data_IF_171646859572
#
_entry.id   IF_171646859572
#
_cell.length_a   1.000
_cell.length_b   1.000
_cell.length_c   1.000
_cell.angle_alpha   90.00
_cell.angle_beta   90.00
_cell.angle_gamma   90.00
#
_symmetry.space_group_name_H-M   'P 1'
#
loop_
_entity.id
_entity.type
_entity.pdbx_description
1 polymer ?
#
# COMPACT_ATOMS: atom_id res chain seq x y z
N UNK A 1 -12.08 -27.37 -0.58
CA UNK A 1 -11.84 -26.74 -0.33
C UNK A 1 -11.20 -26.41 -0.62
N UNK A 2 -10.98 -26.09 -0.31
CA UNK A 2 -11.31 -25.17 -0.81
C UNK A 2 -10.13 -24.65 -0.96
N UNK A 3 -9.89 -24.94 -0.15
CA UNK A 3 -9.11 -24.12 0.19
C UNK A 3 -9.24 -23.03 -0.73
N UNK A 4 -8.63 -23.72 0.05
CA UNK A 4 -7.59 -22.89 -0.71
C UNK A 4 -8.21 -21.71 -1.27
N UNK A 5 -9.16 -21.64 -1.23
CA UNK A 5 -9.60 -21.09 -2.06
C UNK A 5 -9.98 -20.10 -1.95
N UNK A 6 -8.61 -19.28 -1.01
CA UNK A 6 -8.63 -17.66 -1.01
C UNK A 6 -8.40 -17.34 -1.95
N UNK A 7 -9.10 -16.38 -2.34
CA UNK A 7 -9.52 -15.70 -3.92
C UNK A 7 -8.40 -14.55 -3.27
N UNK A 8 -6.99 -14.29 -4.09
CA UNK A 8 -6.46 -13.01 -3.85
C UNK A 8 -6.86 -11.96 -4.27
N UNK A 9 -6.86 -11.10 -3.24
CA UNK A 9 -7.47 -9.60 -3.87
C UNK A 9 -6.43 -9.26 -5.27
N UNK A 10 -7.18 -8.34 -6.11
CA UNK A 10 -6.82 -8.39 -7.35
C UNK A 10 -5.48 -7.45 -7.00
N UNK A 11 -5.12 -6.61 -6.42
CA UNK A 11 -4.21 -6.14 -6.24
C UNK A 11 -3.08 -6.45 -5.53
N UNK A 12 -3.13 -7.67 -4.95
CA UNK A 12 -1.60 -8.45 -4.81
C UNK A 12 -0.76 -8.48 -5.22
N UNK A 13 -0.65 -8.33 -6.64
CA UNK A 13 0.65 -8.78 -7.49
C UNK A 13 1.06 -7.17 -7.50
N UNK A 14 0.54 -6.04 -7.49
CA UNK A 14 1.35 -4.64 -7.09
C UNK A 14 2.08 -4.57 -6.10
N UNK A 15 2.07 -5.62 -5.33
CA UNK A 15 2.68 -5.23 -3.88
C UNK A 15 3.99 -5.93 -4.12
N UNK A 16 5.10 -5.35 -4.88
CA UNK A 16 6.17 -5.66 -5.26
C UNK A 16 7.57 -4.50 -5.22
N UNK A 17 8.18 -4.65 -4.92
CA UNK A 17 9.42 -3.89 -4.88
C UNK A 17 9.67 -3.14 -5.89
N UNK A 18 9.99 -1.71 -5.93
CA UNK A 18 10.19 -1.44 -7.74
C UNK A 18 9.01 -0.38 -7.95
N UNK A 19 7.88 -0.86 -7.47
CA UNK A 19 5.97 -1.00 -8.17
C UNK A 19 5.87 0.95 -7.35
N UNK A 20 5.54 1.84 -8.60
CA UNK A 20 4.55 2.90 -8.21
C UNK A 20 3.45 2.39 -7.84
N UNK A 21 2.99 2.78 -6.52
CA UNK A 21 1.28 2.53 -6.20
C UNK A 21 0.75 3.49 -5.63
N UNK A 22 -0.98 3.32 -5.39
CA UNK A 22 -1.07 4.34 -4.11
C UNK A 22 -1.94 2.71 -3.29
N UNK A 23 -1.32 2.98 -2.12
CA UNK A 23 -1.48 2.05 -0.53
C UNK A 23 -2.73 2.22 0.11
N UNK A 24 -3.99 1.85 -0.13
CA UNK A 24 -4.79 2.47 1.35
C UNK A 24 -4.90 1.26 2.47
N UNK A 25 -4.96 1.94 2.94
CA UNK A 25 -4.77 1.19 4.58
C UNK A 25 -5.45 1.92 5.55
N UNK A 26 -5.31 0.69 6.81
CA UNK A 26 -6.10 1.19 7.87
C UNK A 26 -5.81 1.81 8.64
N UNK A 27 -5.78 2.61 9.56
CA UNK A 27 -5.23 3.31 10.17
C UNK A 27 -6.25 4.18 11.65
N UNK A 28 -5.90 3.71 13.05
CA UNK A 28 -6.38 3.81 14.14
C UNK A 28 -7.43 4.64 13.95
N UNK A 29 -8.70 5.14 13.59
CA UNK A 29 -9.62 6.37 13.90
C UNK A 29 -9.24 7.18 15.13
N UNK A 30 -8.96 6.61 16.10
CA UNK A 30 -9.08 7.67 17.60
C UNK A 30 -7.51 8.21 17.35
N UNK A 31 -6.28 7.80 16.11
CA UNK A 31 -5.33 8.80 16.40
C UNK A 31 -5.37 9.32 15.32
N UNK A 32 -6.33 9.42 14.22
CA UNK A 32 -6.28 10.27 12.80
C UNK A 32 -6.41 11.35 13.64
N UNK A 33 -6.08 12.61 12.67
CA UNK A 33 -6.52 14.19 13.28
C UNK A 33 -7.82 14.21 12.95
N UNK A 34 -8.23 13.55 12.09
CA UNK A 34 -9.81 14.04 11.58
C UNK A 34 -10.86 12.70 11.67
N UNK A 35 -10.38 11.77 12.76
CA UNK A 35 -11.35 10.48 12.84
C UNK A 35 -11.41 9.72 11.20
N UNK A 36 -10.08 9.66 10.47
CA UNK A 36 -10.23 8.59 9.23
C UNK A 36 -10.08 7.60 9.49
N UNK A 37 -10.54 5.74 8.97
CA UNK A 37 -10.21 5.02 9.19
C UNK A 37 -9.08 4.18 8.42
N UNK A 38 -8.84 4.99 7.44
CA UNK A 38 -7.96 4.18 6.57
C UNK A 38 -7.39 5.84 5.68
N UNK A 39 -6.24 5.54 4.97
CA UNK A 39 -5.91 6.63 4.05
C UNK A 39 -5.02 6.15 3.59
N UNK A 40 -4.15 6.91 2.38
CA UNK A 40 -3.66 6.55 1.02
C UNK A 40 -2.46 6.80 1.33
N UNK A 41 -0.80 6.21 0.72
CA UNK A 41 0.46 6.43 0.43
C UNK A 41 0.31 6.73 -0.85
N UNK A 42 0.70 7.40 -1.60
CA UNK A 42 1.48 7.10 -2.63
C UNK A 42 3.15 7.27 -3.07
N UNK A 43 3.55 6.10 -3.61
CA UNK A 43 5.13 6.20 -3.84
C UNK A 43 5.31 5.07 -4.44
N UNK A 44 6.87 4.41 -4.07
CA UNK A 44 7.36 3.50 -4.91
C UNK A 44 7.42 2.42 -3.77
N UNK A 45 7.14 1.31 -4.02
CA UNK A 45 7.47 0.41 -2.80
C UNK A 45 9.12 -0.28 -2.37
N UNK A 46 9.03 0.14 -1.62
CA UNK A 46 10.97 -0.31 -0.88
C UNK A 46 11.03 -1.55 -0.88
N UNK A 47 9.52 -2.26 0.21
CA UNK A 47 10.21 -3.41 0.83
C UNK A 47 8.70 -4.05 0.87
N UNK A 48 8.99 -5.35 0.41
CA UNK A 48 7.45 -6.21 0.99
C UNK A 48 7.80 -7.27 1.32
N UNK A 49 7.65 -7.76 2.43
CA UNK A 49 7.52 -9.23 2.59
C UNK A 49 5.97 -9.43 3.54
N UNK A 50 6.32 -10.90 4.68
CA UNK A 50 5.09 -11.20 4.94
C UNK A 50 4.15 -10.24 5.98
N UNK A 51 5.06 -9.33 6.32
CA UNK A 51 4.40 -8.66 7.61
C UNK A 51 4.11 -7.05 7.32
N UNK A 52 5.30 -6.37 6.40
CA UNK A 52 5.51 -5.51 6.18
C UNK A 52 5.57 -5.06 4.72
N UNK A 53 4.86 -3.71 4.37
CA UNK A 53 4.91 -2.97 3.02
C UNK A 53 6.01 -1.93 3.19
N UNK A 54 6.68 -1.05 3.06
CA UNK A 54 7.19 0.45 2.76
C UNK A 54 7.43 0.92 1.98
N UNK A 55 6.55 1.88 1.85
CA UNK A 55 6.61 2.71 0.22
C UNK A 55 7.18 4.29 0.87
N UNK A 56 8.23 4.80 -0.52
CA UNK A 56 9.20 5.72 -0.20
C UNK A 56 7.98 7.33 -0.65
N UNK A 57 7.24 7.80 0.09
CA UNK A 57 6.51 8.74 -0.52
C UNK A 57 7.57 9.99 -0.65
N UNK A 58 6.42 11.02 -0.55
CA UNK A 58 7.35 12.38 -1.49
C UNK A 58 7.47 12.82 0.17
N UNK A 59 6.76 12.56 1.18
CA UNK A 59 7.24 13.37 2.78
C UNK A 59 8.10 12.52 3.68
N UNK A 60 8.43 11.11 2.62
CA UNK A 60 9.48 10.26 3.65
C UNK A 60 9.13 8.57 3.29
N UNK A 61 9.35 7.73 4.14
CA UNK A 61 9.31 6.33 4.26
C UNK A 61 8.07 6.16 5.17
N UNK A 62 6.83 5.37 4.46
CA UNK A 62 5.55 5.06 5.28
C UNK A 62 5.57 3.52 5.18
N UNK A 63 5.79 2.78 6.41
CA UNK A 63 5.76 1.63 7.00
C UNK A 63 4.68 1.07 7.31
N UNK A 64 3.97 0.16 6.30
CA UNK A 64 2.74 -0.49 6.91
C UNK A 64 2.43 -1.76 6.93
N UNK A 65 1.76 -2.00 8.28
CA UNK A 65 1.94 -3.67 8.31
C UNK A 65 0.79 -4.04 7.02
N UNK A 66 1.32 -5.02 6.45
CA UNK A 66 0.85 -5.78 5.51
C UNK A 66 -1.00 -6.33 5.61
N UNK A 67 -0.92 -6.63 6.95
CA UNK A 67 -2.41 -7.37 7.32
C UNK A 67 -3.17 -6.00 7.60
N UNK A 68 -3.04 -5.02 7.41
CA UNK A 68 -3.44 -3.71 7.45
C UNK A 68 -3.95 -2.80 5.75
N UNK A 69 -3.12 -3.18 4.90
CA UNK A 69 -3.67 -2.99 3.52
C UNK A 69 -5.05 -3.44 3.43
N UNK A 70 -5.65 -2.77 2.56
CA UNK A 70 -6.99 -2.68 2.43
C UNK A 70 -7.52 -2.75 0.42
N UNK A 71 -6.30 -1.98 0.10
CA UNK A 71 -6.21 -1.96 -1.37
C UNK A 71 -4.95 -1.32 -1.91
N UNK A 72 -4.56 -1.63 -3.40
CA UNK A 72 -3.26 -1.18 -3.96
C UNK A 72 -4.02 -0.98 -5.33
N UNK A 73 -3.08 0.22 -5.87
CA UNK A 73 -3.46 0.32 -6.95
C UNK A 73 -2.16 1.10 -7.85
N UNK A 74 -1.91 0.40 -8.96
CA UNK A 74 -0.48 0.68 -10.03
C UNK A 74 -0.75 1.80 -10.28
N UNK A 75 0.34 2.96 -10.14
CA UNK A 75 -0.55 4.27 -11.04
C UNK A 75 1.19 4.66 -11.99
N UNK A 76 1.56 5.24 -12.70
CA UNK A 76 2.79 5.57 -13.35
C UNK A 76 3.59 6.08 -13.39
N UNK A 77 4.83 6.51 -13.33
CA UNK A 77 5.71 6.66 -13.24
C UNK A 77 5.07 8.35 -13.62
N UNK A 78 5.75 9.02 -12.69
CA UNK A 78 5.37 10.75 -12.81
C UNK A 78 6.24 11.23 -14.26
N UNK A 79 5.24 11.83 -15.10
CA UNK A 79 5.67 12.36 -16.58
C UNK A 79 7.58 12.81 -16.25
N UNK A 80 8.09 12.66 -17.38
CA UNK A 80 9.11 13.29 -17.54
C UNK A 80 9.16 14.60 -17.90
N UNK A 81 9.73 15.63 -16.99
CA UNK A 81 9.83 17.23 -17.56
C UNK A 81 11.15 17.11 -18.44
N UNK A 82 11.47 18.23 -19.51
CA UNK A 82 12.45 18.22 -20.26
C UNK A 82 12.52 19.73 -19.91
#
# INVERSE_FOLDING_TARGET
>A
MHEGHRVRAGWAPFLAEGRRVVLRYAIDRERSPHGESMTDALGTITLVDEAVVQVMTRRGEVRVARALVIAAKEVPPPPVRR
#
